data_IF_860517005928
#
_entry.id   IF_860517005928
#
_cell.length_a   1.000
_cell.length_b   1.000
_cell.length_c   1.000
_cell.angle_alpha   90.00
_cell.angle_beta   90.00
_cell.angle_gamma   90.00
#
_symmetry.space_group_name_H-M   'P 1'
#
loop_
_entity.id
_entity.type
_entity.pdbx_description
1 polymer ?
#
# COMPACT_ATOMS: atom_id res chain seq x y z
N UNK A 1 -21.98 -4.91 82.55
CA UNK A 1 -22.34 -5.32 81.55
C UNK A 1 -22.99 -5.17 80.27
N UNK A 2 -22.49 -5.66 78.73
CA UNK A 2 -22.32 -5.28 77.89
C UNK A 2 -24.07 -5.32 77.17
N UNK A 3 -24.22 -4.16 76.34
CA UNK A 3 -25.41 -4.51 75.09
C UNK A 3 -24.87 -3.92 74.17
N UNK A 4 -24.70 -4.12 72.59
CA UNK A 4 -25.54 -5.08 71.94
C UNK A 4 -25.36 -5.30 70.63
N UNK A 5 -24.59 -6.73 69.81
CA UNK A 5 -24.49 -6.62 68.75
C UNK A 5 -25.69 -6.08 67.69
N UNK A 6 -25.83 -5.13 66.82
CA UNK A 6 -26.74 -5.48 65.77
C UNK A 6 -25.40 -4.61 64.54
N UNK A 7 -25.51 -4.72 63.29
CA UNK A 7 -25.04 -4.47 62.46
C UNK A 7 -25.52 -3.38 61.68
N UNK A 8 -24.33 -2.25 61.55
CA UNK A 8 -24.43 -1.29 60.54
C UNK A 8 -23.27 -1.52 59.54
N UNK A 9 -23.28 -2.49 59.12
CA UNK A 9 -22.32 -2.83 57.55
C UNK A 9 -22.77 -1.37 56.07
N UNK A 10 -21.79 -0.54 57.00
CA UNK A 10 -21.46 0.95 55.94
C UNK A 10 -20.54 0.25 54.51
N UNK A 11 -21.48 -0.27 53.51
CA UNK A 11 -21.16 -0.45 52.24
C UNK A 11 -20.72 0.74 51.54
N UNK A 12 -19.11 1.08 52.12
CA UNK A 12 -18.67 1.83 51.49
C UNK A 12 -18.14 1.30 49.34
N UNK A 13 -19.03 1.35 48.95
CA UNK A 13 -18.93 1.78 47.11
C UNK A 13 -18.16 2.38 46.91
N UNK A 14 -16.79 2.13 46.86
CA UNK A 14 -15.23 2.20 45.82
C UNK A 14 -15.45 2.64 44.69
N UNK A 15 -15.87 3.19 44.23
CA UNK A 15 -15.97 3.08 42.66
C UNK A 15 -14.71 3.46 42.22
N UNK A 16 -14.03 1.77 41.68
CA UNK A 16 -12.89 2.16 41.23
C UNK A 16 -13.76 2.85 39.74
N UNK A 17 -12.64 3.41 38.76
CA UNK A 17 -12.84 4.18 37.68
C UNK A 17 -11.94 2.79 36.93
N UNK A 18 -12.60 1.67 36.92
CA UNK A 18 -11.67 0.71 35.87
C UNK A 18 -10.86 1.76 35.01
N UNK A 19 -9.64 1.39 34.34
CA UNK A 19 -8.87 2.14 33.65
C UNK A 19 -9.25 2.14 32.33
N UNK A 20 -10.63 2.91 31.71
CA UNK A 20 -10.24 2.54 30.19
C UNK A 20 -9.30 4.04 29.88
N UNK A 21 -8.54 3.54 28.84
CA UNK A 21 -7.56 4.54 28.46
C UNK A 21 -7.95 5.78 27.99
N UNK A 22 -7.72 6.81 29.12
CA UNK A 22 -7.81 8.10 28.05
C UNK A 22 -7.09 7.97 26.74
N UNK A 23 -8.00 7.93 25.53
CA UNK A 23 -7.35 8.36 24.11
C UNK A 23 -7.16 9.81 24.50
N UNK A 24 -5.81 9.78 24.98
CA UNK A 24 -5.16 11.30 24.62
C UNK A 24 -5.77 11.86 23.48
N UNK A 25 -6.66 12.82 23.84
CA UNK A 25 -7.25 13.51 22.39
C UNK A 25 -6.06 14.14 21.88
N UNK A 26 -5.21 13.67 20.81
CA UNK A 26 -4.23 14.21 20.00
C UNK A 26 -5.05 14.66 18.94
N UNK A 27 -5.40 16.40 19.16
CA UNK A 27 -5.82 16.91 18.36
C UNK A 27 -6.51 16.80 17.14
N UNK A 28 -7.52 17.88 17.52
CA UNK A 28 -7.94 18.38 15.88
C UNK A 28 -7.09 18.99 15.06
N UNK A 29 -5.62 19.58 15.64
CA UNK A 29 -4.86 20.02 15.17
C UNK A 29 -4.20 19.36 14.17
N UNK A 30 -4.25 17.75 14.39
CA UNK A 30 -3.29 16.43 14.06
C UNK A 30 -3.85 16.62 12.31
N UNK A 31 -5.23 16.34 12.10
CA UNK A 31 -6.37 16.22 11.19
C UNK A 31 -6.04 16.81 9.83
N UNK A 32 -5.87 18.11 9.73
CA UNK A 32 -4.84 18.76 9.19
C UNK A 32 -3.89 18.68 8.32
N UNK A 33 -3.23 17.96 9.24
CA UNK A 33 -1.39 18.17 9.05
C UNK A 33 -0.73 16.64 8.26
N UNK A 34 -1.84 15.58 8.23
CA UNK A 34 -1.17 14.48 7.07
C UNK A 34 -1.16 14.55 5.74
N UNK A 35 -2.18 15.67 5.18
CA UNK A 35 -2.58 15.53 3.73
C UNK A 35 -1.55 16.20 3.10
N UNK A 36 -0.99 17.03 3.57
CA UNK A 36 0.75 17.22 2.62
C UNK A 36 1.90 16.50 3.06
N UNK A 37 1.93 15.23 3.79
CA UNK A 37 3.17 14.58 4.41
C UNK A 37 3.03 12.96 3.29
N UNK A 38 1.67 12.51 3.03
CA UNK A 38 1.94 11.73 2.16
C UNK A 38 1.33 11.59 0.48
N UNK A 39 1.59 11.02 -0.32
CA UNK A 39 1.31 11.50 -1.33
C UNK A 39 0.59 10.54 -2.05
N UNK A 40 -0.04 9.58 -0.56
CA UNK A 40 -0.80 8.14 -0.72
C UNK A 40 -2.47 9.44 0.02
N UNK A 41 -3.50 9.35 -0.56
CA UNK A 41 -4.86 9.69 -0.45
C UNK A 41 -5.53 9.03 1.01
N UNK A 42 -6.44 9.41 1.43
CA UNK A 42 -7.20 8.77 2.74
C UNK A 42 -7.87 7.54 2.48
N UNK A 43 -8.67 7.70 0.81
CA UNK A 43 -9.87 7.38 0.41
C UNK A 43 -8.51 5.57 -0.14
N UNK A 44 -7.31 6.00 -0.79
CA UNK A 44 -6.44 5.20 -1.45
C UNK A 44 -6.37 4.15 -0.26
N UNK A 45 -5.76 4.61 0.67
CA UNK A 45 -5.78 3.64 1.93
C UNK A 45 -6.42 2.92 2.71
N UNK A 46 -7.93 3.44 2.39
CA UNK A 46 -9.09 2.44 2.87
C UNK A 46 -9.27 1.81 1.84
N UNK A 47 -9.19 2.09 0.53
CA UNK A 47 -9.34 1.36 -0.89
C UNK A 47 -8.43 -0.04 -1.01
N UNK A 48 -6.84 -0.09 -0.46
CA UNK A 48 -6.10 -0.84 -0.43
C UNK A 48 -6.42 -2.14 1.24
N UNK A 49 -7.08 -1.29 1.90
CA UNK A 49 -7.11 -1.97 3.32
C UNK A 49 -8.48 -3.04 2.92
N UNK A 50 -9.40 -2.65 2.53
CA UNK A 50 -10.48 -3.36 2.23
C UNK A 50 -10.35 -4.54 0.74
N UNK A 51 -9.27 -3.74 -0.05
CA UNK A 51 -8.97 -4.81 -0.73
C UNK A 51 -7.75 -6.20 0.04
N UNK A 52 -6.87 -6.14 1.04
CA UNK A 52 -6.47 -6.94 1.39
C UNK A 52 -7.25 -7.59 2.20
N UNK A 53 -8.66 -7.07 3.05
CA UNK A 53 -9.00 -8.09 3.79
C UNK A 53 -10.12 -8.85 2.95
N UNK A 54 -10.41 -8.25 1.80
CA UNK A 54 -11.38 -9.38 1.22
C UNK A 54 -10.78 -10.25 0.44
N UNK A 55 -9.28 -10.48 0.23
CA UNK A 55 -8.49 -11.50 -0.57
C UNK A 55 -7.99 -12.30 0.96
N UNK A 56 -7.72 -11.91 1.74
CA UNK A 56 -6.99 -12.61 2.86
C UNK A 56 -8.95 -13.49 3.33
N UNK A 57 -9.68 -12.89 3.35
CA UNK A 57 -11.01 -13.40 3.66
C UNK A 57 -11.68 -14.59 2.79
N UNK A 58 -10.96 -14.56 1.68
CA UNK A 58 -11.20 -15.42 0.34
C UNK A 58 -10.88 -16.73 0.51
N UNK A 59 -9.49 -16.36 1.02
CA UNK A 59 -7.97 -17.27 0.94
C UNK A 59 -8.76 -17.98 1.98
N UNK A 60 -9.36 -17.92 3.15
CA UNK A 60 -9.17 -18.35 4.36
C UNK A 60 -10.84 -19.50 4.16
N UNK A 61 -11.36 -18.41 3.60
CA UNK A 61 -12.78 -18.70 2.78
C UNK A 61 -12.56 -20.39 2.07
N UNK A 62 -11.62 -20.06 1.43
CA UNK A 62 -11.34 -20.84 0.55
C UNK A 62 -10.45 -22.48 0.89
N UNK A 63 -9.57 -22.30 1.87
CA UNK A 63 -9.45 -23.28 2.86
C UNK A 63 -8.36 -22.59 3.98
N UNK A 64 -8.94 -22.59 5.01
CA UNK A 64 -8.14 -21.84 5.99
C UNK A 64 -6.84 -22.44 6.63
N UNK A 65 -6.72 -23.83 6.56
CA UNK A 65 -5.26 -24.47 6.40
C UNK A 65 -4.28 -24.23 5.99
N UNK A 66 -5.07 -24.08 4.73
CA UNK A 66 -3.35 -24.26 3.44
C UNK A 66 -3.56 -22.42 3.21
N UNK A 67 -4.01 -21.87 3.63
CA UNK A 67 -3.94 -20.44 3.44
C UNK A 67 -3.79 -19.30 5.14
N UNK A 68 -3.33 -20.15 5.97
CA UNK A 68 -3.59 -19.41 7.53
C UNK A 68 -2.61 -18.42 7.60
N UNK A 69 -1.21 -18.85 6.52
CA UNK A 69 -0.33 -18.32 6.82
C UNK A 69 0.71 -17.56 5.35
N UNK A 70 -0.88 -17.53 4.24
CA UNK A 70 -0.52 -16.19 3.30
C UNK A 70 -0.89 -15.28 3.99
N UNK A 71 0.33 -14.23 4.27
CA UNK A 71 -0.10 -12.71 4.41
C UNK A 71 -0.74 -12.06 3.02
N UNK A 72 -1.56 -11.01 3.25
CA UNK A 72 -1.42 -10.63 2.12
C UNK A 72 -1.85 -8.75 2.64
N UNK A 73 -0.64 -8.08 1.74
CA UNK A 73 -0.51 -6.68 1.58
C UNK A 73 -0.73 -5.99 0.32
N UNK A 74 -1.49 -4.49 0.44
CA UNK A 74 -1.88 -4.23 -0.21
C UNK A 74 -1.13 -2.47 -0.65
N UNK A 75 -0.23 -2.28 -1.46
CA UNK A 75 -0.15 -0.71 -1.65
C UNK A 75 -0.48 -0.13 -2.48
N UNK A 76 -0.83 0.62 -3.14
CA UNK A 76 -1.41 1.46 -4.38
C UNK A 76 -2.46 0.87 -5.47
N UNK A 77 -2.70 -0.33 -4.85
CA UNK A 77 -3.48 -1.56 -6.11
C UNK A 77 -2.54 -2.65 -6.37
N UNK A 78 -1.40 -2.64 -6.00
CA UNK A 78 -0.19 -3.67 -5.62
C UNK A 78 -0.57 -4.66 -4.62
N UNK A 79 -1.15 -5.81 -5.15
CA UNK A 79 -1.20 -7.07 -3.83
C UNK A 79 -0.14 -7.81 -4.13
N UNK A 80 0.76 -7.90 -2.36
CA UNK A 80 2.11 -8.90 -2.55
C UNK A 80 1.50 -10.04 -1.42
N UNK A 81 1.40 -11.25 -1.99
CA UNK A 81 1.08 -12.27 -1.55
C UNK A 81 2.64 -12.71 -1.18
N UNK A 82 2.84 -12.92 0.65
CA UNK A 82 3.57 -13.51 1.06
C UNK A 82 3.18 -14.76 2.34
N UNK A 83 4.31 -15.50 2.55
CA UNK A 83 3.96 -16.39 3.10
C UNK A 83 4.37 -17.81 2.89
N UNK A 84 3.73 -18.96 2.92
CA UNK A 84 4.01 -20.46 2.59
C UNK A 84 2.72 -21.11 2.30
N UNK A 85 2.55 -21.85 1.71
CA UNK A 85 2.13 -23.41 1.30
C UNK A 85 2.53 -24.74 1.30
N UNK A 86 1.89 -25.56 1.26
CA UNK A 86 2.37 -26.95 1.17
C UNK A 86 2.76 -27.35 -0.48
N UNK A 87 2.08 -26.93 -1.52
CA UNK A 87 1.89 -27.30 -2.71
C UNK A 87 1.56 -25.97 -3.68
N UNK A 88 2.39 -26.34 -5.17
CA UNK A 88 2.30 -25.26 -5.73
C UNK A 88 1.21 -25.00 -6.60
N UNK A 89 0.12 -25.98 -6.92
CA UNK A 89 -1.20 -25.56 -6.82
C UNK A 89 -1.79 -24.60 -5.92
N UNK A 90 -1.63 -24.34 -4.94
CA UNK A 90 -2.30 -23.54 -3.75
C UNK A 90 -1.35 -22.38 -3.96
N UNK A 91 -0.42 -22.33 -4.49
CA UNK A 91 0.18 -20.87 -4.40
C UNK A 91 0.03 -20.14 -6.10
N UNK A 92 -0.36 -20.88 -6.79
CA UNK A 92 -1.27 -20.23 -8.40
C UNK A 92 -2.66 -19.98 -8.08
N UNK A 93 -2.84 -21.13 -7.14
CA UNK A 93 -4.62 -20.61 -6.66
C UNK A 93 -4.82 -19.15 -5.83
N UNK A 94 -4.01 -19.28 -4.68
CA UNK A 94 -4.00 -18.43 -4.12
C UNK A 94 -3.99 -16.69 -5.06
N UNK A 95 -2.80 -16.97 -6.09
CA UNK A 95 -2.84 -15.64 -6.73
C UNK A 95 -3.91 -15.49 -7.80
N UNK A 96 -5.14 -16.60 -8.40
CA UNK A 96 -5.88 -16.50 -8.88
C UNK A 96 -7.02 -15.49 -7.89
N UNK A 97 -6.66 -15.92 -6.58
CA UNK A 97 -8.01 -15.04 -5.78
C UNK A 97 -7.42 -13.79 -5.70
N UNK A 98 -6.09 -13.56 -5.41
CA UNK A 98 -5.89 -12.20 -5.54
C UNK A 98 -6.18 -11.38 -6.78
N UNK A 99 -6.41 -11.79 -8.07
CA UNK A 99 -6.65 -11.18 -9.25
C UNK A 99 -8.07 -11.17 -8.81
N UNK A 100 -8.98 -11.75 -8.41
CA UNK A 100 -10.46 -12.15 -8.49
C UNK A 100 -10.98 -10.49 -7.69
N UNK A 101 -9.88 -9.57 -7.14
CA UNK A 101 -10.60 -8.15 -5.99
C UNK A 101 -10.60 -6.91 -7.33
N UNK A 102 -11.24 -6.22 -6.97
CA UNK A 102 -11.72 -5.52 -8.11
C UNK A 102 -10.72 -4.30 -8.32
N UNK A 103 -9.78 -3.95 -7.11
CA UNK A 103 -8.78 -3.05 -7.60
C UNK A 103 -7.72 -3.28 -7.23
N UNK A 104 -7.19 -4.85 -7.94
CA UNK A 104 -5.99 -5.16 -8.10
C UNK A 104 -5.36 -4.92 -9.51
N UNK A 105 -4.06 -4.26 -9.10
CA UNK A 105 -3.70 -3.86 -10.34
C UNK A 105 -2.39 -4.90 -10.64
N UNK A 106 -2.15 -5.44 -9.93
CA UNK A 106 -0.72 -6.18 -10.16
C UNK A 106 -0.93 -6.73 -9.04
N UNK A 107 -0.04 -8.00 -9.03
CA UNK A 107 0.15 -9.36 -8.14
C UNK A 107 1.55 -10.02 -7.95
N UNK A 108 2.38 -9.36 -6.67
CA UNK A 108 3.46 -9.85 -6.45
C UNK A 108 3.56 -11.39 -5.90
N UNK A 109 3.51 -12.47 -5.99
CA UNK A 109 3.19 -13.68 -5.48
C UNK A 109 4.50 -14.59 -4.81
N UNK A 110 5.08 -13.91 -3.69
CA UNK A 110 5.92 -14.25 -3.22
C UNK A 110 5.81 -15.41 -2.20
N UNK A 111 4.84 -16.13 -2.16
CA UNK A 111 4.58 -17.30 -1.18
C UNK A 111 5.81 -18.72 -1.33
N UNK A 112 6.06 -19.14 -0.51
CA UNK A 112 6.97 -20.38 -0.58
C UNK A 112 6.20 -21.23 -0.18
N UNK A 113 6.81 -22.47 -1.92
CA UNK A 113 6.55 -23.96 -1.00
C UNK A 113 7.15 -24.67 -0.36
N UNK A 114 6.73 -24.78 0.63
CA UNK A 114 7.11 -25.37 2.10
C UNK A 114 6.28 -26.09 3.18
N UNK A 115 6.93 -27.17 3.80
CA UNK A 115 5.97 -27.53 4.74
C UNK A 115 5.66 -26.30 6.01
N UNK A 116 5.14 -27.00 6.59
CA UNK A 116 4.76 -26.11 7.80
C UNK A 116 5.81 -26.19 9.07
N UNK A 117 6.90 -25.23 8.66
CA UNK A 117 7.79 -24.73 9.97
C UNK A 117 7.61 -23.80 10.55
N UNK A 118 8.09 -23.57 11.87
CA UNK A 118 7.80 -23.46 13.36
C UNK A 118 7.70 -22.28 13.72
N UNK A 119 6.46 -21.56 14.33
CA UNK A 119 6.27 -20.57 14.87
C UNK A 119 7.27 -19.49 15.62
N UNK A 120 8.52 -19.59 15.44
CA UNK A 120 9.86 -19.05 16.03
C UNK A 120 10.13 -17.66 15.17
N UNK A 121 10.04 -18.36 13.41
CA UNK A 121 10.09 -17.09 12.31
C UNK A 121 9.40 -15.82 12.50
N UNK A 122 8.47 -16.16 12.72
CA UNK A 122 7.31 -15.01 12.33
C UNK A 122 7.85 -13.77 13.50
N UNK A 123 7.95 -14.48 14.46
CA UNK A 123 8.39 -13.15 15.64
C UNK A 123 9.80 -12.62 14.92
N UNK A 124 10.20 -12.64 14.19
CA UNK A 124 11.59 -12.24 14.31
C UNK A 124 11.60 -11.49 12.95
N UNK A 125 10.30 -12.07 12.05
CA UNK A 125 10.38 -10.79 11.00
C UNK A 125 9.53 -9.72 11.74
N UNK A 126 8.61 -9.70 12.61
CA UNK A 126 7.93 -8.67 12.56
C UNK A 126 8.75 -7.24 13.63
N UNK A 127 10.12 -8.07 14.17
CA UNK A 127 11.14 -7.19 14.95
C UNK A 127 12.06 -6.89 13.77
N UNK A 128 11.85 -7.82 12.76
CA UNK A 128 12.88 -6.87 11.52
C UNK A 128 11.98 -5.85 10.66
N UNK A 129 10.82 -6.25 10.20
CA UNK A 129 9.80 -4.86 10.16
C UNK A 129 9.77 -3.84 10.74
N UNK A 130 9.76 -3.68 12.17
CA UNK A 130 10.01 -3.03 13.01
C UNK A 130 10.81 -2.07 12.97
N UNK A 131 12.49 -2.84 13.25
CA UNK A 131 13.68 -1.84 12.79
C UNK A 131 13.94 -1.39 11.76
N UNK A 132 13.22 -1.82 10.37
CA UNK A 132 13.43 -1.43 9.06
C UNK A 132 12.55 0.15 9.37
N UNK A 133 11.83 -0.27 9.21
CA UNK A 133 10.42 0.78 9.71
C UNK A 133 10.95 1.95 10.21
N UNK A 134 12.15 1.84 11.79
CA UNK A 134 12.71 2.59 12.18
C UNK A 134 13.37 3.57 11.65
N UNK A 135 14.29 2.64 11.09
CA UNK A 135 15.78 3.14 9.66
C UNK A 135 14.82 3.97 9.10
N UNK A 136 13.98 4.01 8.16
CA UNK A 136 13.57 4.62 7.37
C UNK A 136 13.01 5.75 7.74
N UNK A 137 11.99 5.95 9.03
CA UNK A 137 11.75 7.16 9.81
C UNK A 137 13.09 8.36 10.34
N UNK A 138 14.40 7.47 10.47
CA UNK A 138 15.26 8.05 10.76
C UNK A 138 15.92 8.96 9.85
N UNK A 139 15.63 8.29 8.59
CA UNK A 139 16.71 8.81 7.12
C UNK A 139 15.89 9.93 7.00
N UNK A 140 16.44 10.92 6.66
CA UNK A 140 16.59 12.34 6.09
C UNK A 140 16.15 12.48 4.78
N UNK A 141 16.92 11.57 4.05
CA UNK A 141 16.69 11.27 2.24
C UNK A 141 15.55 10.92 2.11
N UNK A 142 14.81 10.03 2.85
CA UNK A 142 13.84 8.94 2.92
C UNK A 142 12.52 8.88 3.28
N UNK A 143 11.43 9.60 2.32
CA UNK A 143 10.29 9.85 2.99
C UNK A 143 9.59 7.90 2.93
N UNK A 144 9.97 7.88 4.90
CA UNK A 144 9.47 6.67 4.73
C UNK A 144 7.73 6.75 4.53
N UNK A 145 7.05 7.92 5.03
CA UNK A 145 5.25 7.51 4.92
C UNK A 145 4.89 6.74 3.59
N UNK A 146 5.84 7.29 2.34
CA UNK A 146 5.47 6.47 1.04
C UNK A 146 5.81 5.12 0.92
N UNK A 147 6.62 4.46 1.78
CA UNK A 147 6.95 2.83 1.51
C UNK A 147 6.20 2.19 2.85
N UNK A 148 5.84 0.76 1.92
CA UNK A 148 5.30 0.24 3.08
C UNK A 148 6.22 -1.29 3.16
N UNK A 149 6.16 -1.42 3.95
CA UNK A 149 7.15 -3.07 4.44
C UNK A 149 6.99 -4.01 5.06
N UNK A 150 6.82 -5.26 4.42
CA UNK A 150 6.47 -6.27 4.65
C UNK A 150 7.97 -7.29 4.39
N UNK A 151 7.60 -8.31 5.83
CA UNK A 151 9.08 -9.30 5.73
C UNK A 151 8.53 -10.69 6.16
N UNK A 152 9.38 -11.71 5.51
CA UNK A 152 8.40 -12.59 5.43
C UNK A 152 9.95 -13.79 5.40
N UNK A 153 10.40 -14.71 6.67
CA UNK A 153 11.93 -15.37 6.73
C UNK A 153 12.89 -14.56 6.19
N UNK A 154 13.04 -13.30 7.00
CA UNK A 154 14.29 -11.85 6.62
C UNK A 154 14.01 -11.91 5.24
N UNK A 155 12.86 -11.93 4.45
CA UNK A 155 12.86 -11.62 2.95
C UNK A 155 12.23 -9.71 3.66
N UNK A 156 12.40 -8.59 3.33
CA UNK A 156 12.25 -7.56 3.37
C UNK A 156 11.57 -7.03 2.04
N UNK A 157 10.37 -7.05 1.38
CA UNK A 157 9.23 -6.58 0.52
C UNK A 157 8.90 -4.96 1.23
N UNK A 158 9.62 -4.26 0.17
CA UNK A 158 9.50 -2.52 0.03
C UNK A 158 8.32 -2.40 -0.81
N UNK A 159 7.50 -2.13 -0.70
CA UNK A 159 6.16 -1.67 -1.47
C UNK A 159 5.43 -0.14 -1.75
N UNK A 160 5.09 0.52 -2.33
CA UNK A 160 4.72 2.24 -2.53
C UNK A 160 5.45 2.52 -3.25
N UNK A 161 5.42 4.18 -2.87
CA UNK A 161 6.35 5.11 -4.21
C UNK A 161 7.55 5.51 -3.23
N UNK A 162 8.19 5.59 -4.21
CA UNK A 162 9.24 6.87 -4.08
C UNK A 162 9.31 7.77 -5.24
N UNK A 163 9.98 8.93 -5.41
CA UNK A 163 10.05 10.29 -5.54
C UNK A 163 11.36 10.32 -6.97
N UNK A 164 12.21 9.10 -6.59
CA UNK A 164 13.66 9.47 -7.89
C UNK A 164 13.63 7.82 -7.37
N UNK A 165 14.71 7.65 -8.40
CA UNK A 165 15.61 6.57 -8.47
C UNK A 165 16.84 6.38 -6.95
N UNK A 166 17.31 7.72 -6.61
CA UNK A 166 18.09 7.75 -5.46
C UNK A 166 17.19 7.58 -3.83
N UNK A 167 16.24 8.23 -3.88
CA UNK A 167 15.40 7.52 -2.28
C UNK A 167 15.25 6.41 -2.58
N UNK A 168 14.74 5.64 -3.73
CA UNK A 168 14.13 4.24 -3.98
C UNK A 168 15.56 3.32 -3.08
N UNK A 169 17.13 3.61 -3.69
CA UNK A 169 17.91 2.59 -3.72
C UNK A 169 18.38 3.30 -2.36
N UNK A 170 18.83 4.23 -1.76
CA UNK A 170 18.60 4.51 -0.23
C UNK A 170 17.60 3.87 0.65
N UNK A 171 16.29 3.75 0.02
CA UNK A 171 15.22 2.70 1.27
C UNK A 171 15.83 1.68 1.17
N UNK A 172 16.16 0.90 -0.20
CA UNK A 172 16.59 -0.51 -0.04
C UNK A 172 18.30 -0.71 0.61
N UNK A 173 19.28 0.51 0.77
CA UNK A 173 20.21 0.35 1.46
C UNK A 173 19.91 -0.07 2.77
N UNK A 174 18.86 1.19 3.19
CA UNK A 174 18.79 1.11 4.71
C UNK A 174 17.99 0.09 5.94
N UNK A 175 17.29 -0.44 4.87
CA UNK A 175 16.42 -2.09 4.87
C UNK A 175 17.69 -3.23 4.53
N UNK A 176 18.44 -2.95 4.11
CA UNK A 176 19.78 -4.10 4.14
C UNK A 176 20.38 -3.99 5.17
N UNK A 177 20.86 -3.53 5.50
CA UNK A 177 22.15 -3.19 7.02
C UNK A 177 21.02 -3.69 8.24
N UNK A 178 19.78 -3.62 8.49
CA UNK A 178 18.99 -4.54 9.43
C UNK A 178 19.40 -5.75 9.89
N UNK A 179 19.62 -5.98 11.20
CA UNK A 179 20.35 -7.71 11.46
C UNK A 179 19.33 -8.35 11.30
N UNK A 180 19.36 -9.50 10.67
CA UNK A 180 18.35 -10.52 10.41
C UNK A 180 17.81 -10.64 8.99
N UNK A 181 17.66 -9.21 7.96
CA UNK A 181 17.12 -9.02 6.51
C UNK A 181 18.43 -10.10 6.11
N UNK A 182 17.74 -10.81 5.09
CA UNK A 182 18.54 -11.96 4.30
C UNK A 182 18.33 -11.05 3.01
N UNK A 183 17.45 -10.76 2.27
CA UNK A 183 17.18 -9.44 1.02
C UNK A 183 16.13 -9.20 1.47
N UNK A 184 16.30 -7.88 0.00
CA UNK A 184 15.52 -6.94 0.08
C UNK A 184 14.58 -6.83 -1.47
N UNK A 185 13.59 -6.86 -1.32
CA UNK A 185 13.04 -7.15 -3.08
C UNK A 185 12.38 -6.03 -2.51
N UNK A 186 12.29 -4.59 -4.09
CA UNK A 186 11.56 -4.06 -4.41
C UNK A 186 9.99 -4.06 -5.36
N UNK A 187 9.10 -3.40 -4.81
CA UNK A 187 7.72 -3.47 -5.82
C UNK A 187 7.52 -1.86 -5.91
N UNK A 188 8.27 -0.96 -5.02
CA UNK A 188 8.75 0.26 -5.19
C UNK A 188 7.98 1.25 -6.22
N UNK A 189 7.02 1.70 -6.73
CA UNK A 189 6.99 2.36 -8.00
C UNK A 189 7.76 4.04 -8.02
N UNK A 190 8.12 4.36 -9.09
CA UNK A 190 9.11 5.45 -9.07
C UNK A 190 7.69 6.53 -9.18
N UNK A 191 7.36 7.67 -8.81
CA UNK A 191 6.97 8.85 -9.29
C UNK A 191 7.35 9.53 -10.62
N UNK A 192 6.92 9.17 -11.58
CA UNK A 192 7.33 9.74 -12.96
C UNK A 192 7.31 11.12 -12.67
N UNK A 193 8.37 12.21 -12.70
CA UNK A 193 8.30 13.73 -12.25
C UNK A 193 6.98 14.07 -13.48
N UNK A 194 6.07 14.53 -13.43
CA UNK A 194 4.82 14.91 -13.88
C UNK A 194 4.77 15.59 -15.04
N UNK A 195 5.25 14.72 -16.43
CA UNK A 195 5.52 15.41 -17.89
C UNK A 195 4.25 16.34 -18.37
N UNK A 196 4.31 17.54 -17.68
CA UNK A 196 2.98 18.19 -18.26
C UNK A 196 3.15 18.27 -19.69
N UNK A 197 1.85 17.74 -19.60
CA UNK A 197 1.51 17.82 -21.63
C UNK A 197 1.68 18.85 -22.07
N UNK A 198 2.82 19.12 -23.27
CA UNK A 198 2.66 20.28 -23.80
C UNK A 198 1.55 21.34 -23.58
N UNK A 199 1.16 22.18 -22.91
CA UNK A 199 0.27 23.25 -22.70
C UNK A 199 -0.14 23.10 -24.42
N UNK A 200 -1.43 23.00 -25.20
CA UNK A 200 -1.42 23.15 -26.38
C UNK A 200 -1.65 24.55 -26.54
N UNK A 201 -0.39 24.95 -27.37
CA UNK A 201 0.12 26.28 -27.85
C UNK A 201 -1.06 26.76 -28.45
N UNK A 202 -1.73 27.66 -27.84
CA UNK A 202 -2.73 28.47 -28.59
C UNK A 202 -1.70 29.54 -29.65
N UNK A 203 -1.67 28.99 -31.09
CA UNK A 203 -0.90 29.02 -31.79
C UNK A 203 -2.09 30.52 -31.88
N UNK A 204 -0.71 31.97 -32.33
CA UNK A 204 -1.71 32.82 -32.27
C UNK A 204 -2.14 33.57 -33.22
N UNK A 205 -3.36 33.96 -33.06
CA UNK A 205 -3.99 34.93 -34.24
C UNK A 205 -2.92 34.74 -35.29
N UNK A 206 -3.72 34.39 -36.75
CA UNK A 206 -3.26 34.97 -38.12
C UNK A 206 -3.98 36.58 -38.03
N UNK A 207 -2.85 37.20 -38.24
CA UNK A 207 -2.75 38.27 -38.97
C UNK A 207 -3.32 38.52 -40.15
N UNK A 208 -4.61 39.44 -40.21
CA UNK A 208 -5.30 39.98 -41.60
C UNK A 208 -4.42 39.59 -42.56
N UNK A 209 -4.70 38.75 -43.84
CA UNK A 209 -4.81 39.03 -45.42
C UNK A 209 -5.84 39.61 -46.28
N UNK A 210 -5.26 41.19 -46.53
CA UNK A 210 -6.10 41.57 -47.29
C UNK A 210 -6.51 40.85 -48.88
N UNK A 211 -7.69 40.89 -49.10
CA UNK A 211 -8.27 40.94 -50.75
C UNK A 211 -6.69 40.67 -51.84
N UNK A 212 -6.85 39.84 -52.51
CA UNK A 212 -7.11 39.21 -54.10
C UNK A 212 -7.91 38.69 -54.72
N UNK A 213 -8.51 39.31 -56.13
CA UNK A 213 -9.90 38.78 -56.68
C UNK A 213 -10.01 37.77 -56.99
N UNK A 214 -11.32 37.13 -57.05
CA UNK A 214 -12.05 36.22 -57.71
C UNK A 214 -11.57 35.70 -59.08
N UNK A 215 -11.29 34.72 -59.48
CA UNK A 215 -11.04 33.90 -61.06
C UNK A 215 -11.79 32.71 -60.98
N UNK A 216 -12.72 32.58 -60.97
CA UNK A 216 -13.53 31.65 -61.77
C UNK A 216 -12.71 30.67 -62.89
N UNK A 217 -13.75 29.45 -63.22
CA UNK A 217 -13.72 28.12 -63.91
C UNK A 217 -12.73 26.92 -62.99
N UNK A 218 -12.59 25.67 -63.25
CA UNK A 218 -13.87 25.11 -63.60
C UNK A 218 -13.86 23.70 -63.58
N UNK A 219 -14.54 23.25 -63.61
CA UNK A 219 -15.05 21.41 -64.34
C UNK A 219 -14.06 20.10 -63.33
N UNK A 220 -15.12 19.22 -62.87
CA UNK A 220 -15.31 17.92 -63.04
C UNK A 220 -14.41 17.01 -62.85
N UNK A 221 -14.56 15.94 -61.81
CA UNK A 221 -14.32 14.47 -62.21
C UNK A 221 -13.10 13.79 -61.54
N UNK A 222 -12.79 12.77 -61.10
CA UNK A 222 -13.37 11.67 -61.04
C UNK A 222 -12.99 10.62 -60.03
N UNK A 223 -13.32 9.95 -59.37
CA UNK A 223 -13.47 8.19 -58.85
C UNK A 223 -11.92 8.14 -58.67
N UNK A 224 -11.38 6.86 -57.86
CA UNK A 224 -10.61 5.87 -57.09
C UNK A 224 -10.07 5.89 -56.14
N UNK A 225 -9.34 5.52 -55.51
CA UNK A 225 -10.13 3.83 -55.01
C UNK A 225 -8.46 3.24 -55.22
N UNK A 226 -7.71 2.60 -54.01
CA UNK A 226 -6.70 1.59 -53.70
C UNK A 226 -6.49 1.95 -52.33
N UNK A 227 -6.65 0.19 -51.72
CA UNK A 227 -6.05 -0.23 -50.43
C UNK A 227 -4.84 -0.63 -50.99
N UNK A 228 -3.63 -0.55 -49.93
CA UNK A 228 -2.92 -1.74 -49.65
C UNK A 228 -2.79 -1.62 -48.15
#
# INVERSE_FOLDING_TARGET
MKPPFSALVLSMTLLLPLGGCVVAAVGTAGAIGITAAQDKTMGQALDDANVSNQIKAKLLSENSEKYAEVDVEVANGLVLLSGRVNFPEDRVRAEGIAWSAALTKDVANEIKIEPPGGFIANISDEVITGRVRARLIGSKTVKSLNFNIETYDGIVYLMGTARTAKELKKAAEEASVVAGVKQVVSYVRLLEPEVRAPEPELQGQPTSYQNVPDTSYGSDAELIGASY
#
